data_IF_410195703417
#
_entry.id   IF_410195703417
#
_cell.length_a   1.000
_cell.length_b   1.000
_cell.length_c   1.000
_cell.angle_alpha   90.00
_cell.angle_beta   90.00
_cell.angle_gamma   90.00
#
_symmetry.space_group_name_H-M   'P 1'
#
loop_
_entity.id
_entity.type
_entity.pdbx_description
1 polymer ?
#
# COMPACT_ATOMS: atom_id res chain seq x y z
N UNK A 1 -13.30 4.37 -5.61
CA UNK A 1 -12.89 3.51 -6.36
C UNK A 1 -11.84 2.35 -7.52
N UNK A 2 -12.17 1.11 -6.87
CA UNK A 2 -10.95 0.48 -7.20
C UNK A 2 -10.64 0.26 -8.76
N UNK A 3 -9.23 0.28 -9.52
CA UNK A 3 -8.98 0.56 -10.60
C UNK A 3 -9.55 -0.48 -11.19
N UNK A 4 -9.95 -0.66 -12.22
CA UNK A 4 -9.92 -1.88 -13.32
C UNK A 4 -9.29 -3.00 -13.60
N UNK A 5 -8.05 -2.58 -13.54
CA UNK A 5 -6.85 -3.64 -13.89
C UNK A 5 -5.79 -3.28 -13.27
N UNK A 6 -5.82 -4.33 -12.03
CA UNK A 6 -5.09 -4.23 -11.01
C UNK A 6 -4.09 -5.39 -11.49
N UNK A 7 -2.65 -5.09 -11.01
CA UNK A 7 -1.50 -6.28 -12.07
C UNK A 7 -1.81 -8.03 -11.38
N UNK A 8 -1.59 -8.48 -12.18
CA UNK A 8 -0.87 -10.17 -11.77
C UNK A 8 0.41 -10.46 -11.00
N UNK A 9 1.03 -9.67 -11.29
CA UNK A 9 2.47 -9.71 -10.51
C UNK A 9 2.32 -8.08 -9.27
N UNK A 10 2.65 -8.93 -8.06
CA UNK A 10 2.52 -7.68 -7.23
C UNK A 10 3.75 -7.35 -6.67
N UNK A 11 5.07 -6.56 -6.27
CA UNK A 11 5.85 -6.59 -5.61
C UNK A 11 5.80 -5.67 -4.40
N UNK A 12 6.06 -6.11 -3.38
CA UNK A 12 5.69 -5.45 -2.10
C UNK A 12 6.33 -4.10 -2.34
N UNK A 13 7.89 -4.39 -2.80
CA UNK A 13 8.77 -2.99 -2.78
C UNK A 13 8.13 -2.28 -3.77
N UNK A 14 7.38 -2.22 -4.65
CA UNK A 14 7.20 -1.37 -6.13
C UNK A 14 5.53 -0.22 -5.54
N UNK A 15 4.43 -1.52 -4.39
CA UNK A 15 3.83 -1.18 -3.96
C UNK A 15 4.37 -0.02 -2.80
N UNK A 16 5.10 -0.12 -2.02
CA UNK A 16 5.26 0.15 -0.42
C UNK A 16 6.03 1.67 -1.12
N UNK A 17 6.72 1.76 -2.57
CA UNK A 17 7.16 3.22 -3.38
C UNK A 17 5.88 3.92 -3.46
N UNK A 18 4.89 3.04 -4.44
CA UNK A 18 3.45 4.09 -4.53
C UNK A 18 3.20 4.43 -3.32
N UNK A 19 3.12 3.72 -2.41
CA UNK A 19 2.17 4.33 -0.97
C UNK A 19 2.82 5.37 -1.11
N UNK A 20 4.61 5.64 -0.77
CA UNK A 20 5.23 6.60 -0.26
C UNK A 20 5.24 8.01 -1.33
N UNK A 21 5.05 7.51 -2.51
CA UNK A 21 4.62 8.51 -3.27
C UNK A 21 3.47 9.26 -3.22
N UNK A 22 2.74 8.41 -2.56
CA UNK A 22 0.86 9.24 -2.01
C UNK A 22 1.02 9.89 -0.77
N UNK A 23 1.92 10.02 -0.23
CA UNK A 23 2.32 10.35 1.19
C UNK A 23 2.24 9.79 2.30
N UNK A 24 2.17 8.57 2.23
CA UNK A 24 2.39 7.24 3.81
C UNK A 24 4.42 7.29 3.81
N UNK A 25 4.01 7.44 4.99
CA UNK A 25 5.76 6.94 5.47
C UNK A 25 5.59 5.53 5.42
N UNK A 26 6.85 5.42 4.79
CA UNK A 26 7.60 3.65 5.45
C UNK A 26 7.66 3.41 6.22
N UNK A 27 7.88 2.15 6.64
CA UNK A 27 8.56 1.91 8.28
C UNK A 27 8.62 0.56 7.91
N UNK A 28 10.16 -0.18 7.87
CA UNK A 28 10.45 -1.57 7.98
C UNK A 28 10.97 -2.16 9.40
N UNK A 29 10.72 -1.40 10.67
CA UNK A 29 11.04 -1.97 11.72
C UNK A 29 9.88 -2.71 12.33
N UNK A 30 10.64 -3.93 13.05
CA UNK A 30 9.88 -5.03 13.28
C UNK A 30 9.47 -5.92 12.19
N UNK A 31 9.41 -6.19 10.83
CA UNK A 31 9.63 -7.03 9.62
C UNK A 31 9.82 -7.47 9.36
N UNK A 32 11.18 -7.86 9.77
CA UNK A 32 12.07 -8.91 9.14
C UNK A 32 12.16 -9.45 7.86
N UNK A 33 12.08 -8.12 7.11
CA UNK A 33 11.90 -8.03 5.59
C UNK A 33 10.87 -8.99 4.93
N UNK A 34 9.91 -9.48 5.81
CA UNK A 34 8.43 -9.93 5.52
C UNK A 34 7.67 -9.04 5.58
N UNK A 35 7.19 -7.86 6.39
CA UNK A 35 6.48 -7.30 6.10
C UNK A 35 6.59 -5.96 6.62
N UNK A 36 6.22 -4.29 6.27
CA UNK A 36 6.81 -3.33 6.14
C UNK A 36 5.34 -2.35 6.42
N UNK A 37 5.10 -1.83 7.27
CA UNK A 37 3.94 -0.64 7.78
C UNK A 37 4.60 0.80 6.87
N UNK A 38 3.20 0.89 5.77
CA UNK A 38 2.47 2.24 5.21
C UNK A 38 1.87 3.20 6.30
N UNK A 39 2.47 4.26 6.80
CA UNK A 39 1.58 5.08 8.12
C UNK A 39 1.10 6.08 7.43
N UNK A 40 -0.12 6.60 7.62
CA UNK A 40 -0.46 8.13 7.42
C UNK A 40 0.19 8.80 8.56
N UNK A 41 0.58 10.24 8.03
CA UNK A 41 1.85 11.09 8.98
C UNK A 41 0.16 11.87 9.47
N UNK A 42 -1.02 11.86 9.23
CA UNK A 42 -1.90 12.77 9.25
C UNK A 42 -2.77 12.05 11.19
N UNK A 43 -2.91 10.78 10.59
CA UNK A 43 -3.81 10.20 11.35
C UNK A 43 -2.96 9.43 12.47
N UNK A 44 -1.62 8.96 11.86
CA UNK A 44 -1.28 8.24 12.89
C UNK A 44 -1.55 6.62 12.24
N UNK A 45 -2.43 6.22 11.70
CA UNK A 45 -2.49 4.89 11.40
C UNK A 45 -1.83 4.03 10.27
N UNK A 46 -2.15 3.23 10.15
CA UNK A 46 -0.76 2.21 9.16
C UNK A 46 -1.61 0.94 8.80
N UNK A 47 -1.06 0.94 7.32
CA UNK A 47 -1.33 -0.30 6.96
C UNK A 47 0.17 -1.20 6.86
N UNK A 48 -0.70 -2.74 6.88
CA UNK A 48 0.99 -3.08 6.99
C UNK A 48 1.07 -3.79 5.58
N UNK A 49 2.25 -4.06 4.88
CA UNK A 49 2.19 -4.52 3.71
C UNK A 49 3.08 -5.48 4.08
N UNK A 50 2.62 -7.35 3.43
CA UNK A 50 3.37 -8.15 3.15
C UNK A 50 4.06 -8.21 2.26
N UNK A 51 5.01 -9.43 2.21
CA UNK A 51 6.00 -9.18 1.12
C UNK A 51 5.08 -10.48 0.05
N UNK A 52 4.35 -11.32 0.48
CA UNK A 52 3.42 -12.25 -0.29
C UNK A 52 2.43 -11.35 -0.72
N UNK A 53 2.38 -10.52 -1.90
CA UNK A 53 1.02 -9.86 -2.14
C UNK A 53 0.56 -10.58 -3.45
N UNK A 54 -0.69 -11.21 -2.72
CA UNK A 54 -1.75 -11.51 -3.74
C UNK A 54 -2.98 -10.21 -4.07
N UNK A 55 -3.69 -10.43 -5.46
CA UNK A 55 -4.28 -9.51 -5.75
C UNK A 55 -5.39 -8.80 -4.62
N UNK A 56 -5.89 -9.72 -4.19
CA UNK A 56 -6.84 -10.52 -2.74
C UNK A 56 -6.62 -9.11 -1.68
N UNK A 57 -4.70 -9.29 -1.27
CA UNK A 57 -4.43 -8.02 -0.60
C UNK A 57 -4.03 -6.87 -0.32
N UNK A 58 -4.01 -7.06 -2.52
CA UNK A 58 -3.63 -5.54 -2.48
C UNK A 58 -5.07 -4.46 -2.88
N UNK A 59 -5.87 -5.45 -3.18
CA UNK A 59 -7.44 -5.12 -2.81
C UNK A 59 -7.19 -4.71 -1.06
N UNK A 60 -6.79 -5.07 -0.40
CA UNK A 60 -7.86 -4.75 1.01
C UNK A 60 -6.78 -3.46 1.39
N UNK A 61 -5.38 -3.56 0.69
CA UNK A 61 -4.57 -2.21 1.39
C UNK A 61 -4.89 -1.23 0.82
N UNK A 62 -5.58 -1.30 -0.32
CA UNK A 62 -6.20 -0.17 -1.37
C UNK A 62 -7.63 0.56 -0.81
N UNK A 63 -8.22 -0.57 -0.15
CA UNK A 63 -9.87 0.38 0.95
C UNK A 63 -9.21 0.56 1.48
N UNK A 64 -7.96 -0.08 2.81
CA UNK A 64 -7.85 0.56 3.64
C UNK A 64 -7.27 2.20 3.29
N UNK A 65 -6.57 2.15 2.28
CA UNK A 65 -5.69 3.61 1.86
C UNK A 65 -6.96 4.55 1.78
N UNK A 66 -8.01 4.40 1.00
CA UNK A 66 -9.36 4.86 0.30
C UNK A 66 -9.75 5.38 1.89
N UNK A 67 -10.38 4.54 2.74
CA UNK A 67 -10.80 4.48 4.31
C UNK A 67 -9.93 5.69 4.97
N UNK A 68 -8.66 5.27 4.75
CA UNK A 68 -7.45 7.16 5.05
C UNK A 68 -7.83 8.66 4.25
N UNK A 69 -8.43 8.36 3.54
CA UNK A 69 -8.63 9.39 2.13
C UNK A 69 -7.66 9.75 1.35
N UNK A 70 -6.68 8.74 0.79
CA UNK A 70 -6.18 8.70 -0.22
C UNK A 70 -6.78 7.92 -1.48
N UNK A 71 -6.84 8.01 -2.60
CA UNK A 71 -6.77 7.74 -3.89
C UNK A 71 -6.49 6.29 -4.58
N UNK A 72 -7.42 5.39 -4.38
CA UNK A 72 -6.58 4.10 -5.14
C UNK A 72 -6.17 4.13 -6.82
N UNK A 73 -6.64 5.22 -7.16
CA UNK A 73 -6.22 4.82 -8.87
C UNK A 73 -4.72 5.63 -8.76
N UNK A 74 -5.08 6.68 -7.66
CA UNK A 74 -3.55 7.85 -7.94
C UNK A 74 -2.51 6.71 -7.50
N UNK A 75 -2.86 5.84 -6.36
CA UNK A 75 -1.77 5.11 -5.80
C UNK A 75 -1.29 4.12 -6.87
N UNK A 76 -2.38 3.56 -7.97
CA UNK A 76 -1.88 2.71 -9.00
C UNK A 76 -1.03 3.41 -10.17
N UNK A 77 -1.94 4.50 -10.35
CA UNK A 77 -0.33 5.14 -11.42
C UNK A 77 0.64 5.71 -11.20
N UNK A 78 1.07 5.20 -9.89
CA UNK A 78 2.48 5.39 -9.37
C UNK A 78 3.38 3.96 -9.33
N UNK A 79 2.68 2.84 -9.54
CA UNK A 79 3.20 1.54 -9.51
C UNK A 79 4.16 0.77 -10.12
#
# INVERSE_FOLDING_TARGET
MLPHNLPSDISQARLLKALSKSGFVIDYVGGRGSHAKAIDPHTQRFITVQNNLYKIILIKILKAAESLGYNAEEIMSKY
#
